data_IF_674177270722
#
_entry.id   IF_674177270722
#
_cell.length_a   1.000
_cell.length_b   1.000
_cell.length_c   1.000
_cell.angle_alpha   90.00
_cell.angle_beta   90.00
_cell.angle_gamma   90.00
#
_symmetry.space_group_name_H-M   'P 1'
#
loop_
_entity.id
_entity.type
_entity.pdbx_description
1 polymer ?
#
# COMPACT_ATOMS: atom_id res chain seq x y z
N UNK A 1 16.75 83.39 -3.47
CA UNK A 1 16.39 84.17 -4.93
C UNK A 1 15.19 83.64 -5.14
N UNK A 2 14.05 83.68 -6.35
CA UNK A 2 12.85 83.20 -6.80
C UNK A 2 13.25 82.23 -7.57
N UNK A 3 12.06 81.12 -8.13
CA UNK A 3 12.36 80.72 -9.81
C UNK A 3 11.65 81.45 -10.28
N UNK A 4 12.11 82.09 -11.50
CA UNK A 4 11.90 82.94 -12.55
C UNK A 4 10.85 82.02 -13.40
N UNK A 5 9.94 82.62 -14.10
CA UNK A 5 8.42 81.87 -14.33
C UNK A 5 8.14 81.43 -15.63
N UNK A 6 7.15 81.12 -16.12
CA UNK A 6 6.27 80.60 -17.25
C UNK A 6 5.68 81.19 -18.24
N UNK A 7 6.31 81.40 -19.34
CA UNK A 7 5.03 82.71 -20.21
C UNK A 7 4.73 81.58 -20.95
N UNK A 8 3.22 81.10 -21.08
CA UNK A 8 2.53 80.37 -21.90
C UNK A 8 2.02 80.76 -23.53
N UNK A 9 1.88 80.48 -24.40
CA UNK A 9 1.81 81.10 -25.76
C UNK A 9 0.65 81.88 -26.82
N UNK A 10 1.00 82.73 -27.71
CA UNK A 10 0.21 83.41 -28.75
C UNK A 10 0.13 82.99 -30.17
N UNK A 11 -0.58 82.58 -31.10
CA UNK A 11 -0.58 81.72 -31.98
C UNK A 11 -0.65 82.11 -33.72
N UNK A 12 -0.26 80.91 -34.36
CA UNK A 12 -0.75 80.66 -35.57
C UNK A 12 0.03 81.23 -36.93
N UNK A 13 0.45 81.05 -37.78
CA UNK A 13 0.38 81.64 -39.03
C UNK A 13 0.40 79.59 -39.72
N UNK A 14 -0.74 79.44 -40.26
CA UNK A 14 -0.73 78.27 -41.06
C UNK A 14 -0.53 78.51 -42.80
N UNK A 15 0.46 78.14 -42.93
CA UNK A 15 0.31 78.21 -44.76
C UNK A 15 -0.28 77.03 -45.19
N UNK A 16 -1.22 76.69 -45.96
CA UNK A 16 -1.73 75.34 -46.73
C UNK A 16 -1.68 74.32 -47.02
N UNK A 17 -2.36 73.28 -47.00
CA UNK A 17 -1.59 72.14 -47.37
C UNK A 17 -0.62 71.87 -48.57
N UNK A 18 0.63 71.08 -48.36
CA UNK A 18 1.40 70.29 -49.59
C UNK A 18 0.56 69.38 -49.56
N UNK A 19 0.20 68.76 -50.72
CA UNK A 19 -0.19 67.13 -50.80
C UNK A 19 1.10 66.31 -50.47
N UNK A 20 0.67 65.96 -49.66
CA UNK A 20 0.36 64.09 -49.82
C UNK A 20 1.49 63.23 -51.10
N UNK A 21 2.54 63.33 -50.53
CA UNK A 21 3.49 62.32 -51.87
C UNK A 21 2.38 60.98 -51.72
N UNK A 22 1.84 60.01 -53.50
CA UNK A 22 0.99 59.07 -52.85
C UNK A 22 1.77 58.16 -52.39
N UNK A 23 1.42 56.87 -51.07
CA UNK A 23 2.32 55.90 -50.94
C UNK A 23 2.95 54.88 -51.86
N UNK A 24 3.82 54.73 -51.56
CA UNK A 24 4.70 53.37 -52.54
C UNK A 24 3.38 52.17 -52.45
N UNK A 25 3.56 51.75 -53.66
CA UNK A 25 2.83 50.53 -53.56
C UNK A 25 2.82 49.25 -53.08
N UNK A 26 1.49 48.84 -52.08
CA UNK A 26 1.73 48.05 -51.04
C UNK A 26 1.01 46.43 -51.89
N UNK A 27 1.40 45.49 -51.17
CA UNK A 27 0.53 44.25 -51.44
C UNK A 27 -0.40 43.92 -51.69
N UNK A 28 -1.21 45.19 -51.00
CA UNK A 28 -2.81 45.64 -50.60
C UNK A 28 -3.02 46.20 -52.37
N UNK A 29 -1.87 47.17 -53.07
CA UNK A 29 -2.45 47.56 -53.96
C UNK A 29 -2.80 47.15 -55.14
N UNK A 30 -1.78 45.48 -55.07
CA UNK A 30 -1.98 44.89 -56.46
C UNK A 30 -3.23 43.85 -56.32
N UNK A 31 -4.42 44.32 -55.84
CA UNK A 31 -5.46 43.77 -55.60
C UNK A 31 -7.02 44.66 -56.32
N UNK A 32 -6.49 44.55 -57.76
CA UNK A 32 -7.34 45.21 -59.18
C UNK A 32 -9.05 44.98 -59.04
N UNK A 33 -9.80 46.20 -58.65
CA UNK A 33 -11.29 46.38 -58.52
C UNK A 33 -11.28 46.23 -60.35
N UNK A 34 -12.78 45.58 -60.33
CA UNK A 34 -13.45 45.38 -61.40
C UNK A 34 -13.32 46.62 -62.38
N UNK A 35 -14.11 46.44 -64.05
CA UNK A 35 -13.91 47.86 -65.12
C UNK A 35 -14.66 48.65 -64.51
N UNK A 36 -15.96 48.48 -63.82
CA UNK A 36 -16.89 49.08 -63.76
C UNK A 36 -17.69 49.48 -62.35
N UNK A 37 -16.55 49.41 -61.41
CA UNK A 37 -17.19 49.89 -59.93
C UNK A 37 -17.53 51.27 -60.05
N UNK A 38 -18.90 51.46 -59.12
CA UNK A 38 -18.94 52.52 -58.40
C UNK A 38 -18.36 54.47 -57.50
N UNK A 39 -18.02 54.91 -57.94
CA UNK A 39 -16.85 55.73 -57.04
C UNK A 39 -16.91 55.32 -55.77
N UNK A 40 -18.36 55.19 -55.02
CA UNK A 40 -18.14 54.88 -53.79
C UNK A 40 -18.01 53.67 -53.39
N UNK A 41 -17.74 52.65 -54.57
CA UNK A 41 -16.89 51.18 -53.88
C UNK A 41 -15.47 51.15 -53.82
N UNK A 42 -14.87 52.24 -54.74
CA UNK A 42 -14.28 52.33 -54.97
C UNK A 42 -12.99 53.15 -53.79
N UNK A 43 -13.77 54.14 -53.05
CA UNK A 43 -13.99 54.67 -51.72
C UNK A 43 -13.44 53.52 -50.75
N UNK A 44 -14.70 53.11 -50.59
CA UNK A 44 -15.32 52.21 -49.44
C UNK A 44 -13.62 50.66 -49.66
N UNK A 45 -13.32 50.49 -50.69
CA UNK A 45 -11.71 49.37 -50.95
C UNK A 45 -10.53 50.46 -50.62
N UNK A 46 -10.22 51.54 -51.01
CA UNK A 46 -9.37 52.33 -50.77
C UNK A 46 -9.46 52.56 -48.68
N UNK A 47 -10.14 52.80 -48.06
CA UNK A 47 -10.97 52.52 -47.16
C UNK A 47 -10.42 51.19 -46.35
N UNK A 48 -11.05 50.40 -46.68
CA UNK A 48 -10.54 48.75 -46.12
C UNK A 48 -9.10 48.36 -46.47
N UNK A 49 -8.24 49.29 -47.54
CA UNK A 49 -6.91 49.00 -47.60
C UNK A 49 -6.38 49.67 -46.55
N UNK A 50 -6.52 51.02 -46.65
CA UNK A 50 -6.02 51.83 -45.41
C UNK A 50 -6.25 51.07 -43.90
N UNK A 51 -7.15 50.82 -43.64
CA UNK A 51 -7.59 50.03 -42.29
C UNK A 51 -6.92 48.64 -42.19
N UNK A 52 -6.75 48.38 -43.01
CA UNK A 52 -5.51 46.93 -43.02
C UNK A 52 -4.37 47.08 -42.80
N UNK A 53 -3.93 47.88 -43.57
CA UNK A 53 -1.93 48.84 -43.43
C UNK A 53 -2.17 49.19 -41.70
N UNK A 54 -2.79 49.68 -41.19
CA UNK A 54 -3.00 50.05 -40.19
C UNK A 54 -3.19 49.17 -38.82
N UNK A 55 -3.61 47.98 -39.31
CA UNK A 55 -3.78 47.06 -38.69
C UNK A 55 -2.24 46.12 -38.94
N UNK A 56 -1.79 45.76 -40.08
CA UNK A 56 -0.75 45.11 -40.22
C UNK A 56 0.10 46.11 -39.07
N UNK A 57 0.46 47.29 -39.47
CA UNK A 57 1.21 48.16 -38.40
C UNK A 57 1.43 47.45 -36.91
N UNK A 58 -0.12 47.94 -36.77
CA UNK A 58 0.16 47.53 -35.01
C UNK A 58 -0.01 46.19 -34.84
N UNK A 59 0.17 45.09 -35.73
CA UNK A 59 0.45 43.20 -35.11
C UNK A 59 1.79 43.38 -35.52
N UNK A 60 2.12 44.33 -36.26
CA UNK A 60 3.87 43.76 -36.79
C UNK A 60 4.93 44.72 -35.21
N UNK A 61 4.04 45.67 -34.49
CA UNK A 61 4.53 46.32 -33.63
C UNK A 61 4.67 45.20 -32.14
N UNK A 62 3.39 44.78 -32.14
CA UNK A 62 3.24 43.98 -31.32
C UNK A 62 3.82 42.72 -31.60
N UNK A 63 3.94 42.07 -32.01
CA UNK A 63 5.15 40.92 -32.49
C UNK A 63 6.60 41.17 -32.60
N UNK A 64 7.09 42.61 -32.38
CA UNK A 64 8.37 42.96 -32.16
C UNK A 64 8.53 43.03 -30.58
N UNK A 65 7.32 44.07 -29.62
CA UNK A 65 7.47 44.20 -28.49
C UNK A 65 7.34 42.23 -27.69
N UNK A 66 6.46 41.47 -28.21
CA UNK A 66 6.39 39.79 -27.95
C UNK A 66 7.72 39.35 -28.01
N UNK A 67 8.52 39.54 -29.23
CA UNK A 67 9.82 38.63 -29.26
C UNK A 67 10.62 39.52 -28.48
N UNK A 68 10.71 40.58 -28.23
CA UNK A 68 11.69 41.01 -27.26
C UNK A 68 11.27 40.61 -25.89
N UNK A 69 10.45 40.81 -25.29
CA UNK A 69 9.89 39.90 -24.09
C UNK A 69 10.43 38.48 -23.93
N UNK A 70 10.42 37.64 -24.82
CA UNK A 70 10.47 36.11 -25.08
C UNK A 70 11.73 35.97 -25.17
N UNK A 71 12.72 36.97 -26.13
CA UNK A 71 14.15 36.93 -25.43
C UNK A 71 14.74 37.46 -24.00
N UNK A 72 13.89 38.43 -23.64
CA UNK A 72 13.92 38.44 -21.87
C UNK A 72 14.12 37.38 -21.03
N UNK A 73 12.95 36.63 -21.43
CA UNK A 73 12.31 35.19 -20.67
C UNK A 73 13.12 34.63 -20.95
N UNK A 74 13.61 34.13 -22.00
CA UNK A 74 14.76 32.99 -22.42
C UNK A 74 16.08 33.38 -21.73
N UNK A 75 16.72 34.29 -21.69
CA UNK A 75 17.67 34.69 -20.88
C UNK A 75 17.65 34.63 -19.51
N UNK A 76 16.84 35.27 -19.21
CA UNK A 76 16.37 34.69 -17.25
C UNK A 76 16.21 32.96 -17.33
N UNK A 77 15.30 32.69 -18.58
CA UNK A 77 15.48 30.70 -17.99
C UNK A 77 17.13 29.97 -18.34
N UNK A 78 17.67 30.27 -19.24
CA UNK A 78 18.92 29.74 -19.59
C UNK A 78 19.83 29.40 -18.33
N UNK A 79 20.03 30.13 -17.38
CA UNK A 79 20.60 29.75 -15.94
C UNK A 79 19.56 28.59 -15.24
N UNK A 80 18.50 28.16 -15.10
CA UNK A 80 17.62 27.85 -14.45
C UNK A 80 16.62 28.87 -14.01
N UNK A 81 16.88 30.18 -14.03
CA UNK A 81 15.66 31.22 -13.11
C UNK A 81 15.78 31.15 -11.96
N UNK A 82 17.09 30.47 -11.05
CA UNK A 82 17.42 30.61 -9.84
C UNK A 82 18.71 31.03 -10.01
N UNK A 83 18.74 32.44 -9.24
CA UNK A 83 20.07 33.56 -9.03
C UNK A 83 20.93 32.51 -8.56
N UNK A 84 22.45 32.98 -8.73
CA UNK A 84 23.32 32.16 -8.12
C UNK A 84 23.53 32.75 -6.69
N UNK A 85 23.07 33.53 -5.95
CA UNK A 85 22.94 33.48 -4.34
C UNK A 85 22.11 32.33 -3.56
N UNK A 86 21.04 32.14 -4.47
CA UNK A 86 19.86 31.64 -4.31
C UNK A 86 20.55 30.04 -4.52
N UNK A 87 21.38 29.74 -5.11
CA UNK A 87 21.92 28.47 -5.70
C UNK A 87 22.91 28.18 -4.61
N UNK A 88 23.63 29.14 -4.05
CA UNK A 88 24.65 28.86 -3.15
C UNK A 88 23.86 28.62 -1.59
N UNK A 89 22.82 29.04 -1.19
CA UNK A 89 22.06 29.41 -0.40
C UNK A 89 21.45 27.94 -0.41
N UNK A 90 20.99 26.89 -0.88
CA UNK A 90 20.42 25.45 -1.64
C UNK A 90 21.71 24.98 -1.20
N UNK A 91 22.30 25.17 -1.83
CA UNK A 91 23.97 23.68 -1.95
C UNK A 91 24.40 23.87 -0.24
N UNK A 92 24.73 25.03 0.25
CA UNK A 92 24.63 25.51 1.66
C UNK A 92 23.31 24.58 2.58
N UNK A 93 21.80 25.16 2.34
CA UNK A 93 20.91 24.10 2.86
C UNK A 93 21.04 22.35 3.06
N UNK A 94 21.21 22.01 1.52
CA UNK A 94 21.61 20.75 1.81
C UNK A 94 22.74 19.88 2.07
N UNK A 95 23.76 20.84 2.19
CA UNK A 95 24.99 20.44 3.19
C UNK A 95 24.70 20.30 4.54
N UNK A 96 24.02 21.28 4.81
CA UNK A 96 23.50 20.98 6.53
C UNK A 96 22.51 19.97 7.01
N UNK A 97 21.47 20.08 6.14
CA UNK A 97 20.88 18.77 5.91
C UNK A 97 21.12 17.31 6.22
N UNK A 98 21.92 17.11 5.09
CA UNK A 98 22.83 16.20 4.67
C UNK A 98 23.64 15.77 6.34
N UNK A 99 24.21 16.49 6.97
CA UNK A 99 24.65 16.46 8.05
C UNK A 99 24.39 16.08 9.28
N UNK A 100 22.72 16.66 9.22
CA UNK A 100 21.80 16.88 9.97
C UNK A 100 21.40 15.24 10.05
N UNK A 101 20.85 14.48 8.65
CA UNK A 101 20.85 13.22 8.54
C UNK A 101 21.93 11.82 8.93
N UNK A 102 22.61 12.66 8.51
CA UNK A 102 24.11 11.72 9.22
C UNK A 102 23.95 11.41 10.84
N UNK A 103 24.18 12.67 11.58
CA UNK A 103 23.86 12.76 12.70
C UNK A 103 22.10 11.22 13.50
N UNK A 104 21.17 11.64 12.84
CA UNK A 104 20.58 11.39 13.15
C UNK A 104 20.03 9.64 12.27
N UNK A 105 21.16 9.34 11.77
CA UNK A 105 21.16 7.67 11.06
C UNK A 105 20.78 7.17 12.43
N UNK A 106 20.09 6.15 12.14
CA UNK A 106 19.81 4.74 13.09
C UNK A 106 21.18 4.05 13.58
N UNK A 107 21.63 4.12 12.17
CA UNK A 107 23.62 2.91 12.81
C UNK A 107 23.76 3.67 13.70
N UNK A 108 23.84 4.94 13.72
CA UNK A 108 24.83 5.50 15.42
C UNK A 108 24.31 5.20 16.86
N UNK A 109 22.99 4.77 17.04
CA UNK A 109 22.58 4.05 17.60
C UNK A 109 22.90 2.65 18.36
N UNK A 110 23.71 1.98 17.87
CA UNK A 110 24.33 0.68 17.81
C UNK A 110 25.72 1.02 18.90
N UNK A 111 25.81 2.47 18.96
CA UNK A 111 27.04 2.42 19.97
C UNK A 111 26.48 3.07 21.19
N UNK A 112 25.12 3.38 21.12
CA UNK A 112 24.99 3.93 22.73
C UNK A 112 24.07 2.43 23.10
N UNK A 113 23.97 1.59 22.36
CA UNK A 113 22.98 -0.08 23.01
C UNK A 113 24.55 -0.64 23.23
N UNK A 114 25.20 -0.79 22.59
CA UNK A 114 26.86 -1.24 23.03
C UNK A 114 27.05 -0.55 24.43
N UNK A 115 26.84 0.40 24.53
CA UNK A 115 27.40 1.36 25.62
C UNK A 115 26.25 1.08 27.03
N UNK A 116 25.26 0.99 26.56
CA UNK A 116 24.03 0.48 27.71
C UNK A 116 24.50 -1.38 28.08
N UNK A 117 24.69 -1.77 27.30
CA UNK A 117 24.98 -3.39 27.46
C UNK A 117 26.65 -3.55 28.27
N UNK A 118 27.55 -2.89 27.52
CA UNK A 118 28.56 -2.22 28.36
C UNK A 118 28.29 -2.33 30.23
N UNK A 119 27.30 -1.26 30.28
CA UNK A 119 27.51 -0.19 31.77
C UNK A 119 26.80 -1.56 32.50
N UNK A 120 25.47 -2.42 32.04
CA UNK A 120 24.89 -3.44 32.26
C UNK A 120 25.60 -4.28 32.92
N UNK A 121 26.87 -4.65 32.10
CA UNK A 121 27.96 -5.99 32.57
C UNK A 121 28.39 -5.16 33.76
N UNK A 122 28.77 -3.77 34.06
CA UNK A 122 29.77 -3.17 34.57
C UNK A 122 29.00 -3.43 36.40
N UNK A 123 27.82 -3.05 35.90
CA UNK A 123 26.76 -3.40 37.28
C UNK A 123 26.46 -4.64 37.94
N UNK A 124 26.61 -6.12 36.83
CA UNK A 124 26.53 -7.11 37.17
C UNK A 124 27.87 -7.38 37.73
N UNK A 125 29.12 -7.37 37.01
CA UNK A 125 30.64 -6.99 37.74
C UNK A 125 30.64 -6.91 39.17
N UNK A 126 29.92 -5.27 39.32
CA UNK A 126 30.03 -4.74 40.50
C UNK A 126 28.96 -5.69 41.84
N UNK A 127 27.61 -6.13 41.17
CA UNK A 127 26.83 -7.05 42.46
C UNK A 127 28.07 -8.85 42.87
N UNK A 128 29.09 -9.07 41.42
CA UNK A 128 29.31 -10.26 41.85
C UNK A 128 30.89 -10.01 42.78
N UNK A 129 31.05 -8.68 42.65
CA UNK A 129 32.23 -8.42 43.96
C UNK A 129 31.31 -7.46 45.07
N UNK A 130 30.42 -7.85 45.28
CA UNK A 130 29.67 -7.65 46.59
C UNK A 130 29.11 -6.39 46.73
N UNK A 131 28.96 -5.65 45.63
CA UNK A 131 28.00 -4.14 45.65
C UNK A 131 26.34 -4.67 46.06
N UNK A 132 25.78 -3.96 46.69
CA UNK A 132 24.61 -4.16 46.85
C UNK A 132 23.31 -3.58 46.12
N UNK A 133 22.27 -4.07 45.60
CA UNK A 133 21.60 -3.06 44.53
C UNK A 133 21.38 -1.47 45.33
N UNK A 134 21.05 -1.39 46.39
CA UNK A 134 21.23 0.19 46.78
C UNK A 134 22.16 1.19 46.10
N UNK A 135 23.72 0.00 46.19
CA UNK A 135 24.71 0.83 45.71
C UNK A 135 24.19 1.38 44.26
N UNK A 136 24.03 0.35 43.28
CA UNK A 136 23.54 0.30 42.20
C UNK A 136 22.78 1.40 41.55
N UNK A 137 21.78 1.52 42.64
CA UNK A 137 20.60 2.41 42.35
C UNK A 137 21.38 3.85 42.72
N UNK A 138 22.27 4.50 43.98
CA UNK A 138 22.85 5.42 43.93
C UNK A 138 23.68 5.97 43.20
N UNK A 139 24.29 4.36 42.18
CA UNK A 139 25.29 4.88 41.22
C UNK A 139 24.31 5.24 39.68
N UNK A 140 23.22 4.97 39.58
CA UNK A 140 22.05 5.09 38.61
C UNK A 140 21.53 6.81 38.87
N UNK A 141 21.43 6.88 40.18
CA UNK A 141 20.22 8.24 40.33
C UNK A 141 21.83 9.66 40.31
N UNK A 142 23.19 9.05 40.35
CA UNK A 142 23.93 9.87 40.11
C UNK A 142 24.51 10.22 39.03
N UNK A 143 23.99 10.13 37.76
CA UNK A 143 23.67 10.17 36.85
C UNK A 143 24.58 9.06 35.60
N UNK A 144 24.57 7.63 36.59
CA UNK A 144 25.16 6.51 35.88
C UNK A 144 26.63 6.27 35.65
N UNK A 145 27.62 5.13 35.61
CA UNK A 145 28.49 5.30 35.26
C UNK A 145 29.84 6.41 35.33
N UNK A 146 29.80 7.37 34.58
CA UNK A 146 30.39 8.52 34.40
C UNK A 146 30.59 9.53 35.41
N UNK A 147 29.61 9.46 36.51
CA UNK A 147 29.51 10.88 37.66
C UNK A 147 30.14 10.29 38.82
N UNK A 148 30.72 8.93 38.66
CA UNK A 148 31.04 8.40 39.88
C UNK A 148 32.60 8.50 39.99
N UNK A 149 32.85 8.58 41.22
CA UNK A 149 34.33 8.46 41.48
C UNK A 149 34.93 6.98 41.70
N UNK A 150 35.36 6.24 40.87
CA UNK A 150 35.59 5.00 40.65
C UNK A 150 36.75 4.09 41.79
N UNK A 151 37.83 5.07 42.03
CA UNK A 151 39.06 4.97 42.73
C UNK A 151 38.53 3.72 44.29
N UNK A 152 37.66 4.59 44.79
CA UNK A 152 37.03 4.26 46.50
C UNK A 152 36.35 3.26 46.40
N UNK A 153 35.63 3.41 45.23
CA UNK A 153 34.56 1.94 44.63
C UNK A 153 35.34 0.89 44.26
N UNK A 154 36.72 0.66 43.56
CA UNK A 154 37.09 -0.17 43.12
C UNK A 154 38.26 -0.91 44.15
N UNK A 155 39.07 0.73 44.93
CA UNK A 155 39.99 -0.26 45.95
C UNK A 155 38.98 -1.38 46.73
N UNK A 156 37.80 -1.60 46.93
CA UNK A 156 36.74 -2.44 48.01
C UNK A 156 36.94 -3.78 47.37
N UNK A 157 36.95 -4.03 45.93
CA UNK A 157 36.31 -4.92 45.04
C UNK A 157 37.92 -6.35 44.99
N UNK A 158 37.45 -7.12 44.62
CA UNK A 158 38.36 -8.46 44.34
C UNK A 158 39.19 -7.97 42.74
N UNK A 159 40.32 -8.31 43.02
CA UNK A 159 41.67 -7.60 42.04
C UNK A 159 41.15 -8.02 41.03
N UNK A 160 40.70 -9.33 40.45
CA UNK A 160 40.18 -9.48 39.53
C UNK A 160 38.65 -9.10 38.85
N UNK A 161 37.82 -8.58 39.77
CA UNK A 161 36.73 -7.92 39.18
C UNK A 161 37.03 -6.32 38.89
N UNK A 162 38.01 -6.14 40.04
CA UNK A 162 38.43 -4.79 39.68
C UNK A 162 38.98 -4.75 38.29
N UNK A 163 40.00 -5.53 37.61
CA UNK A 163 40.29 -4.90 36.34
C UNK A 163 39.67 -5.63 35.04
N UNK A 164 38.69 -6.46 35.51
CA UNK A 164 37.10 -6.18 34.42
C UNK A 164 36.42 -5.11 34.24
N UNK A 165 36.36 -4.78 35.44
CA UNK A 165 35.63 -3.24 35.53
C UNK A 165 36.29 -2.18 35.16
N UNK A 166 37.35 -1.75 35.36
CA UNK A 166 38.79 -0.94 34.82
C UNK A 166 38.64 -1.32 33.25
N UNK A 167 38.37 -2.04 32.32
CA UNK A 167 38.76 -2.62 31.18
C UNK A 167 37.27 -1.86 30.32
N UNK A 168 36.18 -2.10 31.16
CA UNK A 168 34.63 -1.99 30.64
C UNK A 168 34.59 -0.60 30.76
N UNK A 169 34.91 0.50 31.75
CA UNK A 169 34.95 1.81 31.87
C UNK A 169 35.88 2.58 30.85
N UNK A 170 36.97 1.81 30.27
CA UNK A 170 37.86 2.16 29.69
C UNK A 170 36.73 1.50 28.22
N UNK A 171 36.36 0.78 27.70
CA UNK A 171 35.30 0.25 26.60
C UNK A 171 34.47 1.24 26.48
N UNK A 172 33.60 1.97 27.35
CA UNK A 172 32.73 2.72 27.16
C UNK A 172 32.90 3.89 26.86
N UNK A 173 34.08 4.64 27.24
CA UNK A 173 34.80 5.70 27.07
C UNK A 173 35.36 5.78 25.27
N UNK A 174 35.86 4.58 24.96
CA UNK A 174 36.57 4.10 23.43
C UNK A 174 35.16 4.00 22.71
N UNK A 175 34.21 3.43 23.21
CA UNK A 175 32.90 3.60 22.30
C UNK A 175 32.24 5.17 21.99
N UNK A 176 32.26 5.68 22.76
CA UNK A 176 31.90 6.99 22.82
C UNK A 176 32.82 7.78 21.56
N UNK A 177 34.09 7.48 21.60
CA UNK A 177 35.20 8.75 20.81
C UNK A 177 34.65 7.61 19.97
N UNK A 178 34.61 6.51 19.57
CA UNK A 178 34.87 6.15 18.62
C UNK A 178 33.09 6.32 17.55
N UNK A 179 32.15 6.54 18.47
CA UNK A 179 31.05 7.27 18.10
C UNK A 179 30.99 8.84 17.41
N UNK A 180 31.91 9.39 17.99
CA UNK A 180 32.27 10.70 17.80
C UNK A 180 33.22 11.01 16.62
N UNK A 181 33.75 9.92 16.22
CA UNK A 181 34.88 10.01 15.42
C UNK A 181 33.92 9.74 13.93
N UNK A 182 33.26 8.16 14.13
CA UNK A 182 32.52 7.78 13.28
C UNK A 182 31.71 8.97 12.36
N UNK A 183 30.91 9.58 13.47
CA UNK A 183 29.58 10.24 13.03
C UNK A 183 30.16 11.91 12.59
N UNK A 184 31.54 12.24 13.22
CA UNK A 184 31.96 13.47 12.41
C UNK A 184 32.79 13.23 11.05
N UNK A 185 33.07 11.66 10.75
CA UNK A 185 33.64 11.44 9.79
C UNK A 185 32.67 11.27 8.56
N UNK A 186 31.76 10.58 8.60
CA UNK A 186 30.66 10.58 8.24
C UNK A 186 29.91 11.87 7.36
N UNK A 187 29.50 13.27 8.83
CA UNK A 187 29.85 14.39 8.54
C UNK A 187 30.53 14.88 7.36
N UNK A 188 31.93 14.85 7.45
CA UNK A 188 33.08 15.13 6.48
C UNK A 188 32.09 14.69 4.91
N UNK A 189 31.93 13.42 4.56
CA UNK A 189 30.94 13.03 3.49
C UNK A 189 30.22 12.79 3.61
N UNK A 190 29.34 13.64 3.59
CA UNK A 190 27.79 13.71 4.39
C UNK A 190 26.97 12.86 3.13
N UNK A 191 27.17 13.35 1.59
CA UNK A 191 26.52 13.56 0.18
C UNK A 191 26.85 11.89 0.43
N UNK A 192 27.96 11.62 0.04
CA UNK A 192 28.70 10.39 0.18
C UNK A 192 27.87 9.27 0.74
N UNK A 193 28.12 9.44 2.36
CA UNK A 193 27.34 8.50 3.01
C UNK A 193 25.78 8.55 3.02
N UNK A 194 25.38 9.69 2.71
CA UNK A 194 23.85 8.89 2.64
C UNK A 194 23.45 8.33 1.05
N UNK A 195 24.37 8.53 0.02
CA UNK A 195 24.10 7.86 -1.40
C UNK A 195 24.13 6.58 -1.05
N UNK A 196 25.22 5.99 -0.18
CA UNK A 196 25.80 4.57 0.07
C UNK A 196 24.58 4.40 1.16
N UNK A 197 24.37 5.02 1.88
CA UNK A 197 23.46 4.32 2.70
C UNK A 197 21.95 4.17 2.29
N UNK A 198 21.51 4.89 1.20
CA UNK A 198 20.16 4.74 0.11
C UNK A 198 20.61 3.13 -0.51
N UNK A 199 21.67 2.97 -1.16
CA UNK A 199 22.19 2.30 -2.07
C UNK A 199 21.90 0.84 -1.61
N UNK A 200 22.58 0.71 -0.26
CA UNK A 200 22.53 -0.16 1.02
C UNK A 200 21.31 -0.23 1.22
N UNK A 201 20.17 0.74 1.16
CA UNK A 201 18.84 0.17 1.56
C UNK A 201 18.06 -0.06 0.76
N UNK A 202 18.56 0.28 -0.60
CA UNK A 202 17.47 -0.54 -2.14
C UNK A 202 18.11 -2.25 -2.30
N UNK A 203 19.56 -2.07 -1.64
CA UNK A 203 19.63 -3.71 -1.67
C UNK A 203 19.17 -4.35 -0.96
N UNK A 204 19.04 -4.40 0.10
CA UNK A 204 18.60 -4.97 1.57
C UNK A 204 17.31 -5.36 1.03
N UNK A 205 16.35 -3.98 0.82
CA UNK A 205 15.13 -4.42 -0.08
C UNK A 205 14.44 -5.34 -1.10
N UNK A 206 15.55 -4.99 -1.92
CA UNK A 206 15.72 -6.65 -3.83
C UNK A 206 16.31 -7.65 -2.79
N UNK A 207 17.11 -7.88 -1.37
CA UNK A 207 17.72 -9.17 -1.32
C UNK A 207 16.29 -9.86 -0.17
N UNK A 208 15.81 -8.76 0.46
CA UNK A 208 14.47 -9.83 1.47
C UNK A 208 13.41 -9.85 0.66
N UNK A 209 13.11 -9.22 -0.50
CA UNK A 209 11.85 -9.56 -1.57
C UNK A 209 12.69 -10.50 -2.37
N UNK A 210 13.59 -11.14 -2.92
CA UNK A 210 14.03 -12.21 -3.07
C UNK A 210 13.96 -13.58 -2.25
N UNK A 211 14.25 -13.25 -1.26
CA UNK A 211 14.19 -14.20 -0.12
C UNK A 211 12.17 -14.54 0.43
N UNK A 212 11.74 -13.10 0.00
CA UNK A 212 10.05 -13.54 0.39
C UNK A 212 9.97 -14.37 -1.04
N UNK A 213 10.09 -13.95 -2.26
CA UNK A 213 9.79 -15.20 -3.44
C UNK A 213 10.26 -16.35 -3.07
N UNK A 214 11.52 -16.19 -2.60
CA UNK A 214 12.30 -17.89 -2.82
C UNK A 214 11.85 -18.75 -1.47
N UNK A 215 10.95 -18.20 -0.23
CA UNK A 215 10.33 -18.94 0.51
C UNK A 215 8.73 -18.78 -0.04
N UNK A 216 8.35 -18.27 -0.55
CA UNK A 216 7.11 -18.25 -1.08
C UNK A 216 6.80 -19.39 -1.80
N UNK A 217 7.81 -19.46 -2.87
CA UNK A 217 8.03 -20.64 -3.69
C UNK A 217 8.28 -22.36 -3.07
N UNK A 218 8.83 -22.16 -2.36
CA UNK A 218 9.25 -23.37 -1.18
C UNK A 218 8.02 -23.53 -0.52
N UNK A 219 6.88 -22.94 -0.15
CA UNK A 219 5.86 -23.14 0.66
C UNK A 219 4.82 -23.67 -0.33
N UNK A 220 4.22 -22.87 -1.44
CA UNK A 220 3.87 -23.60 -2.52
C UNK A 220 4.11 -24.90 -3.03
N UNK A 221 5.27 -25.40 -3.20
CA UNK A 221 6.09 -26.53 -3.91
C UNK A 221 5.24 -27.39 -2.12
N UNK A 222 5.42 -27.39 -1.20
CA UNK A 222 5.23 -28.23 0.26
C UNK A 222 3.88 -28.08 0.04
N UNK A 223 3.01 -27.32 -0.52
CA UNK A 223 1.57 -27.36 -0.11
C UNK A 223 0.72 -28.22 -1.59
N UNK A 224 0.69 -29.34 -0.79
CA UNK A 224 -0.47 -30.64 -1.72
C UNK A 224 -1.56 -29.58 -2.79
N UNK A 225 -2.43 -29.34 -2.29
CA UNK A 225 -3.30 -28.51 -3.32
C UNK A 225 -3.16 -27.30 -4.22
N UNK A 226 -1.61 -27.05 -4.11
CA UNK A 226 -0.81 -26.35 -5.02
C UNK A 226 0.08 -26.94 -5.99
N UNK A 227 -0.17 -28.45 -6.05
CA UNK A 227 0.35 -28.76 -7.28
C UNK A 227 -0.49 -29.00 -8.45
N UNK A 228 -0.01 -29.07 -9.66
CA UNK A 228 -1.14 -29.29 -10.57
C UNK A 228 -1.19 -30.61 -10.52
N UNK A 229 -2.55 -31.07 -11.17
CA UNK A 229 -2.97 -32.51 -11.31
C UNK A 229 -2.61 -32.91 -12.83
N UNK A 230 -2.13 -34.13 -13.08
CA UNK A 230 -2.15 -34.69 -15.04
C UNK A 230 -3.73 -34.95 -15.35
N UNK A 231 -3.93 -34.96 -15.96
CA UNK A 231 -5.32 -35.18 -16.64
C UNK A 231 -5.41 -36.24 -17.20
N UNK A 232 -5.88 -37.66 -16.34
CA UNK A 232 -5.52 -38.85 -16.76
C UNK A 232 -5.83 -39.34 -18.40
N UNK A 233 -5.56 -40.59 -18.87
CA UNK A 233 -6.22 -40.15 -20.23
C UNK A 233 -7.69 -40.78 -20.71
N UNK A 234 -8.43 -41.62 -19.58
CA UNK A 234 -9.36 -41.93 -19.34
C UNK A 234 -10.10 -41.65 -18.78
N UNK A 235 -9.89 -39.86 -18.19
CA UNK A 235 -10.78 -38.82 -17.57
C UNK A 235 -12.08 -38.94 -17.71
N UNK A 236 -13.12 -38.67 -17.10
CA UNK A 236 -14.59 -38.71 -17.81
C UNK A 236 -14.75 -36.96 -18.81
N UNK A 237 -15.40 -36.23 -19.04
CA UNK A 237 -15.39 -35.09 -19.01
C UNK A 237 -15.73 -33.78 -18.30
N UNK A 238 -16.41 -34.51 -17.23
CA UNK A 238 -16.46 -34.19 -15.70
C UNK A 238 -15.26 -33.58 -15.37
N UNK A 239 -14.46 -35.17 -15.22
CA UNK A 239 -13.13 -34.85 -14.31
C UNK A 239 -12.24 -34.03 -14.90
N UNK A 240 -12.03 -33.79 -16.17
CA UNK A 240 -11.45 -33.03 -17.08
C UNK A 240 -11.59 -31.65 -16.95
N UNK A 241 -13.04 -31.58 -16.58
CA UNK A 241 -13.27 -30.16 -16.16
C UNK A 241 -12.87 -29.44 -15.01
N UNK A 242 -12.76 -30.77 -13.77
CA UNK A 242 -12.50 -30.07 -12.58
C UNK A 242 -10.84 -30.29 -12.13
N UNK A 243 -10.24 -31.21 -12.86
CA UNK A 243 -8.66 -30.97 -12.98
C UNK A 243 -8.40 -29.55 -13.55
N UNK A 244 -9.08 -29.27 -14.87
CA UNK A 244 -8.34 -27.85 -15.40
C UNK A 244 -9.16 -26.84 -14.59
N UNK A 245 -9.78 -26.64 -14.03
CA UNK A 245 -10.51 -25.25 -12.59
C UNK A 245 -9.30 -25.74 -12.13
N UNK A 246 -8.67 -26.59 -11.35
CA UNK A 246 -8.00 -26.58 -10.36
C UNK A 246 -6.29 -26.59 -11.05
N UNK A 247 -5.64 -26.68 -11.80
CA UNK A 247 -4.58 -25.85 -12.61
C UNK A 247 -4.97 -24.65 -12.42
N UNK A 248 -6.03 -24.21 -12.98
CA UNK A 248 -6.22 -22.97 -13.53
C UNK A 248 -5.80 -21.97 -12.22
N UNK A 249 -6.74 -22.57 -11.03
CA UNK A 249 -6.89 -21.42 -9.66
C UNK A 249 -5.03 -22.07 -9.02
N UNK A 250 -4.34 -23.21 -9.30
CA UNK A 250 -3.36 -23.09 -9.03
C UNK A 250 -2.03 -22.39 -9.47
N UNK A 251 -2.31 -21.90 -10.57
CA UNK A 251 -1.67 -20.92 -11.86
C UNK A 251 -2.05 -19.27 -11.56
N UNK A 252 -3.00 -19.50 -10.94
CA UNK A 252 -3.82 -17.56 -10.94
C UNK A 252 -3.57 -17.59 -9.47
N UNK A 253 -2.99 -18.78 -8.50
CA UNK A 253 -2.74 -18.10 -7.26
C UNK A 253 -0.73 -18.15 -6.74
N UNK A 254 -0.65 -18.99 -7.88
CA UNK A 254 1.08 -18.58 -8.20
C UNK A 254 1.39 -17.45 -8.44
N UNK A 255 0.65 -16.87 -9.47
CA UNK A 255 0.52 -15.51 -9.94
C UNK A 255 0.24 -14.25 -9.34
N UNK A 256 -0.79 -14.37 -8.07
CA UNK A 256 -0.91 -13.69 -6.85
C UNK A 256 0.35 -13.76 -6.04
N UNK A 257 0.55 -14.75 -5.47
CA UNK A 257 2.09 -14.67 -4.51
C UNK A 257 3.41 -13.82 -4.93
N UNK A 258 3.97 -14.59 -6.39
CA UNK A 258 4.67 -13.38 -7.05
C UNK A 258 4.17 -12.22 -7.37
N UNK A 259 3.13 -11.92 -7.59
CA UNK A 259 2.84 -10.21 -7.26
C UNK A 259 2.78 -9.33 -6.11
N UNK A 260 2.61 -10.04 -5.19
CA UNK A 260 2.69 -9.86 -3.95
C UNK A 260 3.75 -9.83 -3.09
N UNK A 261 4.30 -10.63 -3.42
CA UNK A 261 5.87 -10.95 -3.01
C UNK A 261 6.73 -9.44 -3.62
N UNK A 262 6.50 -9.39 -4.78
CA UNK A 262 7.02 -8.52 -5.65
C UNK A 262 6.65 -6.96 -5.54
N UNK A 263 5.23 -6.34 -4.40
CA UNK A 263 4.71 -5.02 -4.32
C UNK A 263 5.27 -4.92 -2.43
N UNK A 264 6.05 -3.76 -2.32
CA UNK A 264 6.30 -3.22 -0.58
C UNK A 264 5.29 -2.33 -0.63
N UNK A 265 4.48 -1.83 -1.43
CA UNK A 265 3.49 -1.30 -1.34
C UNK A 265 2.76 -0.94 0.32
N UNK A 266 2.46 0.22 0.66
CA UNK A 266 1.54 -0.13 2.43
C UNK A 266 0.13 -0.68 1.81
N UNK A 267 -0.08 -0.39 0.52
CA UNK A 267 -1.77 -1.32 0.06
C UNK A 267 -1.58 -2.44 0.11
N UNK A 268 -0.21 -2.98 -0.45
CA UNK A 268 -0.03 -4.47 -0.64
C UNK A 268 0.04 -4.70 0.43
N UNK A 269 0.77 -4.24 1.69
CA UNK A 269 0.79 -4.87 3.06
C UNK A 269 -0.48 -4.80 3.77
N UNK A 270 -1.13 -4.06 3.64
CA UNK A 270 -2.66 -4.17 4.44
C UNK A 270 -3.10 -4.99 4.03
N UNK A 271 -3.22 -5.18 2.65
CA UNK A 271 -3.97 -6.37 1.61
C UNK A 271 -4.28 -7.35 2.10
N UNK A 272 -2.58 -7.95 2.50
CA UNK A 272 -1.83 -9.12 2.95
C UNK A 272 -2.35 -8.99 4.52
N UNK A 273 -1.94 -8.06 5.69
CA UNK A 273 -2.58 -8.34 6.61
C UNK A 273 -4.26 -8.65 7.12
N UNK A 274 -5.09 -8.02 6.08
CA UNK A 274 -6.75 -8.13 5.76
C UNK A 274 -7.05 -9.56 5.50
N UNK A 275 -6.09 -9.96 4.36
CA UNK A 275 -6.06 -11.21 3.99
C UNK A 275 -5.43 -12.47 4.62
N UNK A 276 -4.85 -12.39 5.93
CA UNK A 276 -4.23 -13.41 7.29
C UNK A 276 -5.86 -13.29 7.60
N UNK A 277 -6.51 -11.75 8.37
CA UNK A 277 -7.47 -11.88 9.31
C UNK A 277 -8.90 -12.75 8.18
N UNK A 278 -9.14 -12.73 7.04
CA UNK A 278 -9.92 -13.26 6.22
C UNK A 278 -9.78 -14.61 6.66
N UNK A 279 -8.17 -15.49 6.52
CA UNK A 279 -8.50 -16.66 6.40
C UNK A 279 -8.59 -17.42 7.57
N UNK A 280 -8.11 -16.48 8.92
CA UNK A 280 -8.99 -17.18 9.81
C UNK A 280 -10.01 -16.87 10.16
N UNK A 281 -11.29 -16.02 9.79
CA UNK A 281 -12.33 -16.40 10.02
C UNK A 281 -13.06 -17.34 9.04
N UNK A 282 -12.62 -17.52 7.67
CA UNK A 282 -13.04 -18.83 7.09
C UNK A 282 -12.82 -20.15 7.80
N UNK A 283 -10.95 -19.91 7.88
CA UNK A 283 -10.94 -21.37 9.12
C UNK A 283 -12.14 -21.69 10.10
N UNK A 284 -12.22 -20.45 11.11
CA UNK A 284 -13.21 -21.04 11.80
C UNK A 284 -14.61 -20.91 11.30
N UNK A 285 -15.44 -20.53 10.38
CA UNK A 285 -16.39 -20.66 9.76
C UNK A 285 -16.06 -22.20 9.57
N UNK A 286 -15.09 -22.88 8.63
CA UNK A 286 -15.56 -23.74 7.94
C UNK A 286 -15.34 -25.00 9.05
N UNK A 287 -14.81 -24.94 9.69
CA UNK A 287 -14.55 -25.71 11.24
C UNK A 287 -15.76 -25.67 11.64
N UNK A 288 -16.55 -24.49 11.80
CA UNK A 288 -18.20 -24.85 12.97
C UNK A 288 -19.39 -25.47 11.55
N UNK A 289 -18.62 -25.13 10.25
CA UNK A 289 -19.67 -25.66 8.85
C UNK A 289 -19.24 -27.50 8.93
N UNK A 290 -17.83 -27.84 9.43
CA UNK A 290 -17.83 -29.36 9.51
C UNK A 290 -18.39 -30.01 10.56
N UNK A 291 -18.80 -29.51 11.79
CA UNK A 291 -18.81 -30.05 13.00
C UNK A 291 -20.75 -30.29 12.76
N UNK A 292 -21.09 -28.83 12.35
CA UNK A 292 -22.89 -29.03 11.40
C UNK A 292 -22.53 -29.98 10.59
N UNK A 293 -22.01 -30.18 9.97
CA UNK A 293 -22.37 -31.16 9.06
C UNK A 293 -22.11 -32.17 9.27
N UNK A 294 -20.99 -32.68 9.56
CA UNK A 294 -21.01 -33.86 10.83
C UNK A 294 -22.21 -34.60 11.43
N UNK A 295 -22.53 -33.70 12.06
CA UNK A 295 -23.44 -33.84 13.31
C UNK A 295 -25.13 -34.22 12.40
N UNK A 296 -25.49 -33.42 11.54
CA UNK A 296 -26.02 -33.60 10.14
C UNK A 296 -26.44 -35.03 9.54
N UNK A 297 -25.11 -35.83 9.35
CA UNK A 297 -25.00 -36.77 8.41
C UNK A 297 -24.71 -37.77 9.49
N UNK A 298 -24.67 -37.80 10.86
CA UNK A 298 -24.56 -39.01 12.24
C UNK A 298 -26.66 -38.92 11.95
N UNK A 299 -26.93 -37.81 12.25
CA UNK A 299 -28.37 -37.85 12.67
C UNK A 299 -29.11 -38.31 11.28
N UNK A 300 -28.93 -38.27 10.48
CA UNK A 300 -28.85 -38.84 9.03
C UNK A 300 -28.89 -40.30 9.05
N UNK A 301 -27.83 -40.34 9.01
CA UNK A 301 -27.27 -42.41 9.38
C UNK A 301 -28.47 -42.72 10.10
N UNK A 302 -28.27 -42.34 11.30
CA UNK A 302 -29.46 -42.98 12.64
C UNK A 302 -30.75 -43.24 11.87
N UNK A 303 -31.03 -41.72 11.35
CA UNK A 303 -32.52 -42.03 10.56
C UNK A 303 -33.10 -43.39 9.58
N UNK A 304 -31.79 -43.50 8.83
CA UNK A 304 -31.83 -44.62 7.66
C UNK A 304 -31.55 -45.57 8.06
N UNK A 305 -30.75 -45.91 9.41
CA UNK A 305 -30.63 -47.41 9.97
C UNK A 305 -32.43 -46.90 11.12
N UNK A 306 -32.69 -46.44 11.41
CA UNK A 306 -33.85 -46.90 12.15
C UNK A 306 -35.03 -47.01 10.90
N UNK A 307 -35.67 -46.43 10.15
CA UNK A 307 -36.20 -46.56 8.82
C UNK A 307 -36.24 -47.73 8.18
N UNK A 308 -34.04 -48.63 7.59
CA UNK A 308 -34.35 -49.72 7.73
C UNK A 308 -34.56 -50.53 8.51
N UNK A 309 -34.28 -50.83 10.13
CA UNK A 309 -34.84 -51.89 10.79
C UNK A 309 -36.20 -51.79 10.92
N UNK A 310 -37.01 -50.52 10.82
CA UNK A 310 -38.48 -50.79 10.67
C UNK A 310 -38.82 -51.60 9.31
N UNK A 311 -38.44 -51.48 8.11
CA UNK A 311 -38.73 -52.19 7.05
C UNK A 311 -38.77 -53.66 7.16
N UNK A 312 -37.10 -54.23 7.66
CA UNK A 312 -36.97 -55.43 7.50
C UNK A 312 -37.95 -55.81 9.18
N UNK A 313 -38.32 -55.11 10.28
CA UNK A 313 -39.60 -55.65 11.16
C UNK A 313 -40.78 -55.90 10.40
N UNK A 314 -41.41 -54.83 9.62
CA UNK A 314 -42.12 -55.07 8.37
C UNK A 314 -42.12 -55.88 7.45
N UNK A 315 -41.39 -56.11 7.07
CA UNK A 315 -41.06 -57.41 6.12
C UNK A 315 -41.25 -59.04 6.76
N UNK A 316 -40.17 -58.82 7.68
CA UNK A 316 -40.43 -60.05 9.19
C UNK A 316 -42.28 -60.44 9.85
N UNK A 317 -42.72 -59.20 10.09
CA UNK A 317 -44.14 -59.58 10.52
C UNK A 317 -45.23 -60.14 9.45
N UNK A 318 -45.33 -59.28 8.12
CA UNK A 318 -45.23 -60.06 7.11
C UNK A 318 -45.64 -61.15 6.29
N UNK A 319 -44.34 -61.97 6.38
CA UNK A 319 -44.11 -63.53 6.65
C UNK A 319 -44.21 -64.18 7.63
N UNK A 320 -45.02 -64.29 9.00
CA UNK A 320 -45.82 -64.90 9.65
C UNK A 320 -47.02 -64.70 9.43
N UNK A 321 -47.75 -63.55 9.33
CA UNK A 321 -48.88 -63.48 9.14
C UNK A 321 -49.48 -64.26 8.08
N UNK A 322 -49.08 -64.78 7.16
CA UNK A 322 -49.43 -65.72 5.88
C UNK A 322 -49.13 -66.94 6.07
N UNK A 323 -48.14 -67.16 7.13
CA UNK A 323 -47.92 -69.49 7.25
C UNK A 323 -48.29 -69.42 8.38
N UNK A 324 -49.23 -68.84 9.63
CA UNK A 324 -49.78 -70.06 10.46
C UNK A 324 -51.00 -69.00 11.09
N UNK A 325 -52.07 -69.61 10.00
CA UNK A 325 -53.34 -69.90 10.42
C UNK A 325 -54.04 -71.11 9.84
N UNK A 326 -54.06 -71.95 10.84
CA UNK A 326 -55.15 -73.13 10.14
C UNK A 326 -56.33 -72.83 10.50
N UNK A 327 -57.13 -72.57 9.73
CA UNK A 327 -58.33 -72.05 9.22
C UNK A 327 -59.45 -73.00 10.45
N UNK A 328 -59.61 -72.24 11.86
CA UNK A 328 -60.44 -72.47 12.24
C UNK A 328 -61.91 -71.41 12.62
N UNK A 329 -62.50 -72.21 11.76
CA UNK A 329 -64.05 -71.65 11.09
C UNK A 329 -64.81 -71.69 13.01
N UNK A 330 -64.59 -69.75 13.34
CA UNK A 330 -65.82 -69.52 14.41
C UNK A 330 -66.50 -68.45 13.83
N UNK A 331 -67.69 -69.03 13.85
CA UNK A 331 -69.32 -68.30 13.11
C UNK A 331 -69.67 -67.11 14.26
N UNK A 332 -68.58 -66.96 15.41
CA UNK A 332 -69.28 -65.76 16.11
C UNK A 332 -68.14 -64.99 16.37
N UNK A 333 -67.86 -63.57 15.37
CA UNK A 333 -66.84 -62.26 15.62
C UNK A 333 -68.15 -61.19 14.93
N UNK A 334 -67.54 -60.58 15.77
CA UNK A 334 -68.38 -59.55 15.38
C UNK A 334 -67.92 -58.90 14.19
N UNK A 335 -69.05 -58.47 13.10
CA UNK A 335 -68.90 -57.80 11.47
C UNK A 335 -67.70 -56.57 11.94
N UNK A 336 -66.84 -56.21 12.44
CA UNK A 336 -65.78 -55.30 12.11
C UNK A 336 -65.42 -55.03 10.76
N UNK A 337 -66.06 -53.91 10.00
CA UNK A 337 -66.32 -53.47 8.31
C UNK A 337 -64.67 -53.79 8.27
N UNK A 338 -64.25 -54.60 7.14
CA UNK A 338 -63.42 -54.60 6.37
C UNK A 338 -63.23 -53.92 5.26
N UNK A 339 -64.35 -52.97 5.05
CA UNK A 339 -64.74 -52.02 4.14
C UNK A 339 -64.68 -50.88 4.02
N UNK A 340 -63.63 -50.07 4.81
CA UNK A 340 -63.01 -48.84 4.72
C UNK A 340 -62.14 -48.74 3.57
N UNK A 341 -62.57 -48.34 2.38
CA UNK A 341 -61.70 -48.25 0.94
C UNK A 341 -59.97 -47.20 1.73
N UNK A 342 -59.03 -47.26 0.84
CA UNK A 342 -57.55 -46.57 1.48
C UNK A 342 -58.20 -45.03 1.67
N UNK A 343 -59.14 -44.70 0.67
CA UNK A 343 -59.06 -43.18 0.79
C UNK A 343 -59.97 -42.76 1.81
N UNK A 344 -61.05 -43.54 2.66
CA UNK A 344 -61.80 -43.31 3.74
C UNK A 344 -61.18 -43.68 4.97
N UNK A 345 -60.25 -44.33 4.90
CA UNK A 345 -58.89 -44.42 6.36
C UNK A 345 -58.13 -43.04 6.69
N UNK A 346 -57.64 -43.22 4.90
CA UNK A 346 -57.28 -41.62 5.40
C UNK A 346 -57.57 -40.54 5.66
N UNK A 347 -58.86 -39.85 5.25
CA UNK A 347 -60.02 -39.30 5.70
C UNK A 347 -59.74 -38.97 6.98
N UNK A 348 -60.47 -40.04 7.18
CA UNK A 348 -60.16 -40.73 9.45
C UNK A 348 -59.10 -40.01 10.03
N UNK A 349 -57.96 -40.31 9.16
CA UNK A 349 -56.52 -40.20 10.11
C UNK A 349 -56.12 -38.50 10.14
N UNK A 350 -56.84 -37.83 8.84
CA UNK A 350 -56.81 -36.20 8.64
C UNK A 350 -57.75 -35.58 10.06
N UNK A 351 -58.91 -36.21 10.09
CA UNK A 351 -59.95 -35.34 11.12
C UNK A 351 -59.41 -35.70 12.23
N UNK A 352 -58.77 -36.70 12.52
CA UNK A 352 -57.86 -37.12 13.68
C UNK A 352 -56.59 -36.45 13.95
N UNK A 353 -56.10 -35.66 13.27
CA UNK A 353 -54.84 -35.28 13.15
C UNK A 353 -55.33 -33.52 13.39
N UNK A 354 -56.29 -32.86 12.80
CA UNK A 354 -57.08 -31.45 13.13
C UNK A 354 -57.71 -31.36 14.27
N UNK A 355 -58.63 -32.40 15.16
CA UNK A 355 -58.59 -32.60 16.43
C UNK A 355 -57.88 -32.74 17.56
N UNK A 356 -56.85 -33.46 17.00
CA UNK A 356 -55.88 -33.32 18.02
C UNK A 356 -55.04 -32.38 17.86
N UNK A 357 -54.90 -31.36 17.16
CA UNK A 357 -54.29 -29.99 16.75
C UNK A 357 -55.00 -28.95 17.67
N UNK A 358 -56.55 -29.43 17.87
CA UNK A 358 -56.82 -28.26 18.75
C UNK A 358 -57.21 -28.53 20.08
N UNK A 359 -56.20 -29.34 21.22
CA UNK A 359 -56.12 -29.27 22.12
C UNK A 359 -55.19 -29.39 23.54
#
# INVERSE_FOLDING_TARGET
EDPAPKEDPAPKEDPAPKEDPKPEPDELDSVPLPTNVKPKTSEAFEAIKSAARAKIGTLTKETEELRTRLTELEARTKDGGIPPELKKELEELRTFRNRLDVEADPKFKDFDERVKSTTTSIYDKLKQGGASDEVIKKIQDLGGIEAVEWDGLLSKLPTTIRRSIEQKLVDVETLKEDRAKAVEEAKKHASQYIAARSEQTSKQREAARAEAIKHGEELANSTEWMKEKTIPAKATPAEKKAIEAHNKLVADSRLAIKEAASDDSPQMRAALGLGVAELMRVRSEFAAHKEASTAQVDKLTKELKAATDLLERVKKGSTHRLRDTPATADENRPKHSFQESPGDAIDRLAKEAEQGQSA
#
